data_IF_277436303856
#
_entry.id   IF_277436303856
#
_cell.length_a   1.000
_cell.length_b   1.000
_cell.length_c   1.000
_cell.angle_alpha   90.00
_cell.angle_beta   90.00
_cell.angle_gamma   90.00
#
_symmetry.space_group_name_H-M   'P 1'
#
loop_
_entity.id
_entity.type
_entity.pdbx_description
1 polymer ?
#
# COMPACT_ATOMS: atom_id res chain seq x y z
N UNK A 1 19.94 22.28 27.49
CA UNK A 1 20.53 21.22 25.74
C UNK A 1 19.03 21.12 25.05
N UNK A 2 18.91 21.18 23.38
CA UNK A 2 18.00 21.20 22.65
C UNK A 2 17.82 19.88 22.32
N UNK A 3 16.83 18.89 22.36
CA UNK A 3 16.78 17.67 21.45
C UNK A 3 16.31 17.49 20.18
N UNK A 4 16.76 16.48 19.87
CA UNK A 4 17.56 16.40 18.09
C UNK A 4 16.15 15.64 17.82
N UNK A 5 15.17 15.70 18.25
CA UNK A 5 13.70 15.61 17.54
C UNK A 5 12.60 16.79 16.65
N UNK A 6 13.33 17.15 15.88
CA UNK A 6 12.48 18.10 14.77
C UNK A 6 11.32 17.58 14.23
N UNK A 7 10.40 18.50 13.66
CA UNK A 7 9.02 18.00 12.74
C UNK A 7 9.61 17.92 11.35
N UNK A 8 10.44 18.56 10.72
CA UNK A 8 11.46 18.23 9.81
C UNK A 8 11.77 17.03 9.65
N UNK A 9 12.71 16.46 10.25
CA UNK A 9 13.03 15.14 10.29
C UNK A 9 12.01 14.55 9.87
N UNK A 10 10.79 14.06 10.55
CA UNK A 10 9.51 13.27 10.80
C UNK A 10 8.93 13.19 9.74
N UNK A 11 8.52 14.02 8.96
CA UNK A 11 7.35 14.36 7.85
C UNK A 11 7.89 13.75 6.84
N UNK A 12 6.84 12.82 6.59
CA UNK A 12 7.02 11.76 5.00
C UNK A 12 5.66 11.90 4.36
N UNK A 13 5.76 11.80 2.84
CA UNK A 13 4.86 11.74 2.35
C UNK A 13 4.99 10.61 0.96
N UNK A 14 3.82 9.69 0.71
CA UNK A 14 4.19 9.26 -0.72
C UNK A 14 2.88 8.51 -1.43
N UNK A 15 3.08 9.14 -2.48
CA UNK A 15 2.06 8.97 -3.96
C UNK A 15 2.79 7.22 -4.29
N UNK A 16 3.65 7.43 -5.02
CA UNK A 16 3.86 5.91 -5.53
C UNK A 16 5.52 5.93 -5.23
N UNK A 17 6.30 5.02 -5.31
CA UNK A 17 7.55 4.61 -5.17
C UNK A 17 8.32 3.04 -5.49
N UNK A 18 9.24 3.09 -4.43
CA UNK A 18 9.73 1.07 -5.13
C UNK A 18 9.38 0.21 -4.12
N UNK A 19 9.14 -1.31 -4.62
CA UNK A 19 8.62 -2.40 -4.03
C UNK A 19 9.61 -3.26 -3.98
N UNK A 20 9.52 -4.19 -2.94
CA UNK A 20 9.89 -5.47 -2.85
C UNK A 20 9.69 -6.57 -3.78
N UNK A 21 11.22 -7.31 -4.04
CA UNK A 21 10.94 -8.18 -5.72
C UNK A 21 10.55 -9.14 -5.12
N UNK A 22 10.11 -9.57 -4.11
CA UNK A 22 9.22 -11.24 -3.83
C UNK A 22 7.96 -10.35 -3.89
N UNK A 23 7.63 -9.70 -2.77
CA UNK A 23 6.13 -9.73 -2.16
C UNK A 23 5.49 -8.46 -3.14
N UNK A 24 6.03 -7.79 -3.78
CA UNK A 24 5.75 -6.54 -4.71
C UNK A 24 4.93 -5.93 -3.52
N UNK A 25 5.12 -5.26 -2.13
CA UNK A 25 4.38 -4.26 -2.03
C UNK A 25 5.71 -3.19 -1.08
N UNK A 26 4.97 -2.27 -1.42
CA UNK A 26 5.75 -0.99 -0.83
C UNK A 26 7.05 -1.10 0.09
N UNK A 27 8.13 -0.77 -0.34
CA UNK A 27 9.08 -0.56 1.04
C UNK A 27 8.86 0.14 1.79
N UNK A 28 9.54 -0.47 3.15
CA UNK A 28 9.43 0.26 4.37
C UNK A 28 10.66 1.98 4.35
N UNK A 29 10.43 2.55 5.20
CA UNK A 29 11.24 3.89 5.82
C UNK A 29 11.23 5.03 4.72
N UNK A 30 11.82 6.37 5.70
CA UNK A 30 11.37 7.37 4.96
C UNK A 30 12.96 7.27 3.91
N UNK A 31 14.18 6.74 4.38
CA UNK A 31 15.16 6.93 3.12
C UNK A 31 14.83 5.98 1.89
N UNK A 32 14.09 5.28 2.16
CA UNK A 32 13.50 4.24 0.69
C UNK A 32 12.09 4.92 0.12
N UNK A 33 11.96 5.92 0.05
CA UNK A 33 10.62 6.71 0.09
C UNK A 33 9.75 5.59 0.45
N UNK A 34 9.78 5.03 1.39
CA UNK A 34 8.54 3.88 1.90
C UNK A 34 7.65 4.10 2.38
N UNK A 35 6.69 3.14 2.04
CA UNK A 35 5.41 3.12 2.94
C UNK A 35 4.63 3.04 3.82
N UNK A 36 3.79 3.56 4.58
CA UNK A 36 3.21 3.37 5.92
C UNK A 36 2.35 1.77 6.09
N UNK A 37 3.01 0.97 7.37
CA UNK A 37 2.74 -0.21 7.72
C UNK A 37 1.16 0.00 8.11
N UNK A 38 -0.13 -0.80 7.15
CA UNK A 38 -1.10 -0.81 7.82
C UNK A 38 -1.16 -2.05 8.06
N UNK A 39 -1.28 -2.21 9.53
CA UNK A 39 -1.37 -3.60 10.15
C UNK A 39 -2.71 -4.06 10.62
N UNK A 40 -2.82 -5.79 11.30
CA UNK A 40 -3.89 -6.15 11.92
C UNK A 40 -4.74 -5.19 12.22
N UNK A 41 -4.33 -4.39 13.25
CA UNK A 41 -5.30 -3.36 14.30
C UNK A 41 -5.52 -2.54 13.48
N UNK A 42 -4.82 -1.81 12.13
CA UNK A 42 -5.65 -1.04 11.21
C UNK A 42 -6.73 -1.71 10.00
N UNK A 43 -6.56 -3.05 10.32
CA UNK A 43 -7.17 -3.77 9.76
C UNK A 43 -8.76 -3.61 9.91
N UNK A 44 -8.57 -4.30 11.62
CA UNK A 44 -9.92 -4.22 12.58
C UNK A 44 -10.76 -3.16 12.43
N UNK A 45 -9.87 -1.67 12.24
CA UNK A 45 -10.11 -0.44 12.50
C UNK A 45 -11.31 -0.72 11.38
N UNK A 46 -10.74 -0.83 10.30
CA UNK A 46 -11.78 -0.39 9.10
C UNK A 46 -12.69 -1.69 9.20
N UNK A 47 -12.70 -2.33 9.56
CA UNK A 47 -13.53 -3.38 9.22
C UNK A 47 -14.49 -3.47 10.22
N UNK A 48 -14.42 -2.65 11.44
CA UNK A 48 -15.70 -2.12 12.79
C UNK A 48 -16.12 -0.91 12.01
N UNK A 49 -15.76 -0.28 10.77
CA UNK A 49 -16.77 0.43 10.23
C UNK A 49 -17.29 -0.15 9.03
N UNK A 50 -17.38 -0.90 9.04
CA UNK A 50 -17.90 -1.28 7.51
C UNK A 50 -16.93 -1.16 6.16
N UNK A 51 -15.91 -0.49 6.68
CA UNK A 51 -15.30 0.48 5.26
C UNK A 51 -14.95 -0.71 4.16
N UNK A 52 -15.58 -1.74 3.80
CA UNK A 52 -14.86 -3.26 2.94
C UNK A 52 -14.23 -2.52 1.41
N UNK A 53 -14.39 -1.41 0.86
CA UNK A 53 -14.16 -1.20 -0.30
C UNK A 53 -12.97 -0.17 0.06
N UNK A 54 -12.67 0.28 1.36
CA UNK A 54 -11.30 0.87 1.40
C UNK A 54 -10.56 -0.31 2.02
N UNK A 55 -10.89 -0.48 2.66
CA UNK A 55 -9.96 -2.01 3.35
C UNK A 55 -9.25 -2.46 2.02
N UNK A 56 -10.34 -3.09 1.17
CA UNK A 56 -9.96 -3.68 -0.16
C UNK A 56 -9.27 -3.26 -1.01
N UNK A 57 -9.17 -1.61 -1.07
CA UNK A 57 -8.03 -0.81 -2.00
C UNK A 57 -6.70 -0.86 -1.54
N UNK A 58 -6.71 -0.71 0.21
CA UNK A 58 -5.21 -0.82 0.66
C UNK A 58 -4.71 -2.15 0.54
N UNK A 59 -5.84 -3.51 0.53
CA UNK A 59 -4.92 -4.39 0.64
C UNK A 59 -4.58 -5.03 -1.16
N UNK A 60 -5.51 -4.02 -1.88
CA UNK A 60 -5.06 -4.81 -3.32
C UNK A 60 -4.14 -2.77 -4.13
N UNK A 61 -4.91 -2.63 -4.89
CA UNK A 61 -3.86 -0.93 -5.95
C UNK A 61 -3.22 -0.43 -4.96
N UNK A 62 -3.33 -0.35 -3.67
CA UNK A 62 -2.62 0.74 -2.82
C UNK A 62 -1.38 0.22 -2.16
N UNK A 63 -1.26 -1.69 -2.72
CA UNK A 63 -0.27 -2.43 -2.05
C UNK A 63 0.45 -3.29 -2.99
N UNK A 64 0.08 -3.86 -3.67
CA UNK A 64 0.45 -5.64 -4.49
C UNK A 64 0.45 -5.92 -5.83
N UNK A 65 -1.24 -5.48 -5.86
CA UNK A 65 -2.03 -5.39 -6.77
C UNK A 65 -0.87 -4.93 -7.90
N UNK A 66 0.01 -5.46 -8.81
CA UNK A 66 0.72 -4.93 -10.00
C UNK A 66 0.00 -4.25 -10.84
N UNK A 67 -1.14 -5.43 -11.30
CA UNK A 67 -1.42 -4.44 -12.74
C UNK A 67 -2.69 -3.36 -12.36
N UNK A 68 -3.37 -3.86 -11.25
CA UNK A 68 -4.49 -2.94 -10.59
C UNK A 68 -3.80 -1.53 -10.25
N UNK A 69 -2.68 -1.62 -9.25
CA UNK A 69 -1.78 -0.32 -8.83
C UNK A 69 -1.85 0.44 -10.12
N UNK A 70 -1.36 0.12 -11.41
CA UNK A 70 -0.53 0.69 -12.27
C UNK A 70 -1.99 1.35 -13.24
N UNK A 71 -2.92 0.41 -13.66
CA UNK A 71 -4.12 1.11 -13.94
C UNK A 71 -5.17 1.94 -13.35
N UNK A 72 -4.99 2.08 -11.86
CA UNK A 72 -5.36 2.98 -11.19
C UNK A 72 -4.34 4.39 -11.11
N UNK A 73 -3.42 4.28 -11.27
CA UNK A 73 -2.53 5.71 -11.65
C UNK A 73 -2.90 6.08 -12.98
N UNK A 74 -2.88 5.31 -14.03
CA UNK A 74 -3.21 5.51 -15.25
C UNK A 74 -4.92 6.59 -14.73
N UNK A 75 -5.71 5.78 -14.23
CA UNK A 75 -7.07 6.08 -14.25
C UNK A 75 -7.32 7.70 -13.57
N UNK A 76 -6.40 7.79 -12.58
CA UNK A 76 -6.52 9.00 -11.67
C UNK A 76 -6.17 10.62 -12.69
N UNK A 77 -4.88 9.80 -13.22
CA UNK A 77 -4.22 10.95 -14.62
C UNK A 77 -5.30 11.26 -15.38
N UNK A 78 -6.23 10.11 -16.03
CA UNK A 78 -7.09 10.16 -16.81
C UNK A 78 -8.83 10.95 -16.48
N UNK A 79 -8.64 10.72 -15.04
CA UNK A 79 -9.97 11.54 -14.65
C UNK A 79 -11.04 10.30 -14.57
N UNK A 80 -10.42 8.91 -14.91
CA UNK A 80 -11.45 7.80 -15.26
C UNK A 80 -11.88 7.17 -14.09
N UNK A 81 -12.96 6.10 -13.86
CA UNK A 81 -13.40 5.42 -12.74
C UNK A 81 -12.04 4.40 -12.43
N UNK A 82 -11.72 4.28 -11.80
CA UNK A 82 -10.79 3.08 -10.80
C UNK A 82 -11.73 2.09 -11.30
N UNK A 83 -10.79 0.36 -11.90
CA UNK A 83 -11.71 -0.60 -12.24
C UNK A 83 -11.15 -1.39 -10.98
N UNK A 84 -12.16 -2.20 -10.55
CA UNK A 84 -12.27 -3.77 -9.78
C UNK A 84 -10.55 -4.08 -9.32
N UNK A 85 -10.20 -3.90 -8.21
CA UNK A 85 -8.70 -5.01 -8.05
C UNK A 85 -8.73 -6.03 -8.32
N UNK A 86 -7.55 -6.71 -8.86
CA UNK A 86 -7.50 -8.19 -8.74
C UNK A 86 -7.14 -9.06 -7.68
N UNK A 87 -6.16 -10.27 -8.04
CA UNK A 87 -6.10 -10.91 -6.40
C UNK A 87 -4.95 -10.08 -6.24
N UNK A 88 -4.41 -10.01 -5.34
CA UNK A 88 -3.04 -9.58 -4.67
C UNK A 88 -1.82 -10.23 -4.93
N UNK A 89 -0.89 -9.95 -5.01
CA UNK A 89 0.52 -11.17 -5.50
C UNK A 89 0.92 -11.69 -4.17
N UNK A 90 0.73 -11.16 -2.80
CA UNK A 90 0.92 -11.47 -1.68
C UNK A 90 0.26 -13.09 -2.13
N UNK A 91 -0.68 -12.88 -2.02
CA UNK A 91 -1.63 -14.62 -2.16
C UNK A 91 -0.97 -15.31 -3.76
N UNK A 92 -0.77 -14.74 -4.45
CA UNK A 92 0.11 -15.71 -5.66
C UNK A 92 1.50 -16.84 -4.89
N UNK A 93 2.08 -15.50 -3.92
CA UNK A 93 3.63 -16.04 -3.44
C UNK A 93 3.17 -16.90 -2.07
N UNK A 94 2.03 -16.65 -1.77
CA UNK A 94 1.45 -18.37 -0.34
C UNK A 94 1.08 -19.43 -1.06
N UNK A 95 0.44 -19.07 -2.43
CA UNK A 95 0.01 -20.35 -3.18
C UNK A 95 1.34 -21.15 -3.45
N UNK A 96 2.49 -20.57 -4.23
CA UNK A 96 3.43 -21.03 -4.23
C UNK A 96 4.42 -21.25 -3.68
N UNK A 97 4.43 -21.12 -2.26
CA UNK A 97 5.13 -21.28 -1.56
C UNK A 97 4.27 -22.57 -0.98
N UNK A 98 3.00 -22.74 -0.82
CA UNK A 98 2.62 -23.96 -0.27
C UNK A 98 2.72 -25.12 -1.32
N UNK A 99 3.10 -25.50 -2.26
CA UNK A 99 3.26 -26.26 -3.27
C UNK A 99 4.82 -26.95 -3.28
#
# INVERSE_FOLDING_TARGET
MKLLHLVEDKLHMRSVGPYSLITQQPLGGKAQFGGQRFGEMEVWALEAYGAAHILQEILTIKSDDVLGRSKTYEAIIKGEPIRPPNIPESFGVLVKELK
#
